data_IF_595488134729
#
_entry.id   IF_595488134729
#
_cell.length_a   1.000
_cell.length_b   1.000
_cell.length_c   1.000
_cell.angle_alpha   90.00
_cell.angle_beta   90.00
_cell.angle_gamma   90.00
#
_symmetry.space_group_name_H-M   'P 1'
#
loop_
_entity.id
_entity.type
_entity.pdbx_description
1 polymer ?
#
# COMPACT_ATOMS: atom_id res chain seq x y z
N UNK A 1 -26.03 -40.01 -3.20
CA UNK A 1 -25.83 -38.84 -3.23
C UNK A 1 -25.33 -38.23 -4.54
N UNK A 2 -25.95 -37.30 -5.46
CA UNK A 2 -25.51 -36.73 -6.32
C UNK A 2 -24.44 -35.90 -5.98
N UNK A 3 -23.11 -35.21 -6.83
CA UNK A 3 -22.40 -34.18 -6.54
C UNK A 3 -22.69 -33.16 -6.74
N UNK A 4 -23.75 -32.66 -7.07
CA UNK A 4 -24.41 -31.43 -7.10
C UNK A 4 -25.18 -31.10 -6.05
N UNK A 5 -25.64 -31.85 -5.03
CA UNK A 5 -26.35 -32.13 -3.89
C UNK A 5 -25.30 -31.58 -2.24
N UNK A 6 -24.06 -31.24 -3.09
CA UNK A 6 -23.38 -31.21 -2.00
C UNK A 6 -23.74 -29.07 -1.60
N UNK A 7 -23.97 -28.13 -0.34
CA UNK A 7 -23.85 -27.07 -0.37
C UNK A 7 -23.07 -26.43 -0.75
N UNK A 8 -23.01 -25.61 -1.72
CA UNK A 8 -21.93 -24.55 -2.07
C UNK A 8 -21.47 -23.62 -0.40
N UNK A 9 -20.56 -23.75 0.15
CA UNK A 9 -20.03 -22.71 1.19
C UNK A 9 -20.60 -21.54 1.15
N UNK A 10 -21.29 -21.17 1.77
CA UNK A 10 -21.72 -19.86 2.27
C UNK A 10 -20.73 -19.05 1.96
N UNK A 11 -20.48 -17.65 0.56
CA UNK A 11 -19.02 -16.79 0.58
C UNK A 11 -19.24 -15.81 1.78
N UNK A 12 -18.12 -15.95 2.54
CA UNK A 12 -18.25 -14.58 3.28
C UNK A 12 -18.45 -13.25 3.15
N UNK A 13 -19.03 -12.93 4.18
CA UNK A 13 -19.18 -11.12 3.71
C UNK A 13 -18.28 -10.39 3.67
N UNK A 14 -18.79 -8.84 3.25
CA UNK A 14 -17.68 -8.03 2.66
C UNK A 14 -17.31 -7.29 4.28
N UNK A 15 -17.95 -7.41 5.05
CA UNK A 15 -17.80 -6.85 6.65
C UNK A 15 -16.40 -8.28 7.30
N UNK A 16 -16.59 -9.45 7.04
CA UNK A 16 -15.94 -10.38 7.33
C UNK A 16 -14.73 -10.22 6.85
N UNK A 17 -14.48 -9.96 5.27
CA UNK A 17 -13.33 -9.79 4.56
C UNK A 17 -12.27 -8.66 4.73
N UNK A 18 -13.13 -7.78 5.31
CA UNK A 18 -12.69 -6.36 5.79
C UNK A 18 -11.95 -6.72 6.94
N UNK A 19 -12.60 -7.26 7.76
CA UNK A 19 -11.64 -7.25 9.21
C UNK A 19 -10.63 -8.20 9.05
N UNK A 20 -10.78 -9.42 7.86
CA UNK A 20 -9.26 -10.11 8.03
C UNK A 20 -8.37 -9.53 7.17
N UNK A 21 -8.66 -8.55 6.28
CA UNK A 21 -7.61 -7.70 5.62
C UNK A 21 -7.03 -6.33 6.71
N UNK A 22 -8.12 -6.42 7.56
CA UNK A 22 -7.38 -5.55 8.80
C UNK A 22 -6.36 -6.20 9.85
N UNK A 23 -6.96 -7.70 10.03
CA UNK A 23 -5.89 -8.37 10.86
C UNK A 23 -4.44 -9.29 10.42
N UNK A 24 -4.66 -9.17 8.84
CA UNK A 24 -3.39 -9.44 8.09
C UNK A 24 -2.57 -8.16 8.04
N UNK A 25 -3.24 -7.43 7.55
CA UNK A 25 -2.07 -5.69 7.55
C UNK A 25 -1.75 -5.30 9.20
N UNK A 26 -2.29 -5.91 10.16
CA UNK A 26 -1.95 -5.93 11.53
C UNK A 26 -0.95 -6.68 11.60
N UNK A 27 -0.39 -8.11 11.48
CA UNK A 27 -0.10 -8.86 11.26
C UNK A 27 1.63 -8.48 10.50
N UNK A 28 1.12 -8.11 9.51
CA UNK A 28 2.73 -7.79 8.23
C UNK A 28 2.78 -6.72 8.63
N UNK A 29 2.80 -5.75 9.38
CA UNK A 29 3.40 -4.18 10.21
C UNK A 29 4.12 -4.48 10.89
N UNK A 30 3.66 -5.41 12.16
CA UNK A 30 3.96 -5.92 13.69
C UNK A 30 5.57 -6.83 12.95
N UNK A 31 5.41 -7.88 12.34
CA UNK A 31 6.13 -8.47 11.62
C UNK A 31 7.75 -7.61 10.84
N UNK A 32 7.05 -6.72 9.39
CA UNK A 32 7.98 -5.84 9.00
C UNK A 32 8.85 -4.95 10.26
N UNK A 33 7.94 -5.19 11.53
CA UNK A 33 8.93 -3.85 12.67
C UNK A 33 9.99 -5.03 13.20
N UNK A 34 9.44 -6.08 13.44
CA UNK A 34 10.55 -6.96 14.29
C UNK A 34 11.25 -7.39 13.09
N UNK A 35 11.53 -7.24 11.96
CA UNK A 35 12.25 -7.81 11.09
C UNK A 35 13.02 -7.14 10.66
N UNK A 36 12.31 -5.50 10.81
CA UNK A 36 13.80 -4.20 10.17
C UNK A 36 13.31 -3.19 11.19
N UNK A 37 14.08 -3.60 12.28
CA UNK A 37 13.64 -2.62 13.71
C UNK A 37 13.69 -0.95 13.59
N UNK A 38 15.43 -0.93 12.51
CA UNK A 38 15.77 0.63 11.87
C UNK A 38 14.92 1.49 11.16
N UNK A 39 14.28 0.79 10.29
CA UNK A 39 13.07 1.47 9.48
C UNK A 39 11.77 0.70 9.89
N UNK A 40 11.35 0.17 10.55
CA UNK A 40 10.06 -0.65 10.66
C UNK A 40 9.02 0.56 10.92
N UNK A 41 9.14 1.65 11.88
CA UNK A 41 9.01 2.61 12.14
C UNK A 41 8.19 3.46 10.93
N UNK A 42 8.92 3.45 9.99
CA UNK A 42 8.43 4.47 8.69
C UNK A 42 7.50 3.83 7.77
N UNK A 43 7.13 2.46 7.86
CA UNK A 43 6.33 1.35 7.03
C UNK A 43 4.26 2.50 7.90
N UNK A 44 4.06 3.25 7.22
CA UNK A 44 2.87 4.38 7.64
C UNK A 44 1.56 3.51 7.11
N UNK A 45 0.65 3.36 7.69
CA UNK A 45 -0.87 2.84 7.28
C UNK A 45 -1.58 4.38 7.07
N UNK A 46 -2.15 4.33 6.06
CA UNK A 46 -3.11 5.37 5.68
C UNK A 46 -4.36 5.20 5.77
N UNK A 47 -5.72 5.62 6.50
CA UNK A 47 -6.67 4.81 6.89
C UNK A 47 -8.05 5.70 5.76
N UNK A 48 -7.48 5.49 4.65
CA UNK A 48 -8.17 5.98 3.57
C UNK A 48 -9.37 5.50 3.15
N UNK A 49 -9.64 4.47 3.50
CA UNK A 49 -10.91 3.19 2.91
C UNK A 49 -11.90 3.15 4.33
N UNK A 50 -11.41 3.84 5.73
CA UNK A 50 -12.22 3.35 6.39
C UNK A 50 -13.89 4.43 6.79
N UNK A 51 -14.64 3.48 8.02
CA UNK A 51 -15.89 3.53 7.97
C UNK A 51 -16.12 5.51 8.38
N UNK A 52 -17.22 5.80 7.33
CA UNK A 52 -17.80 7.36 8.33
C UNK A 52 -19.00 7.44 8.51
N UNK A 53 -19.01 7.66 10.31
CA UNK A 53 -19.82 7.55 11.32
C UNK A 53 -21.13 8.64 10.41
N UNK A 54 -21.24 9.44 9.69
CA UNK A 54 -22.46 9.79 8.69
C UNK A 54 -21.46 10.73 7.73
N UNK A 55 -22.62 10.95 6.67
CA UNK A 55 -22.24 11.65 5.80
C UNK A 55 -21.70 12.97 5.62
N UNK A 56 -21.86 14.10 7.26
CA UNK A 56 -21.48 14.94 7.03
C UNK A 56 -19.39 14.87 7.38
N UNK A 57 -19.21 13.97 8.25
CA UNK A 57 -17.91 14.01 8.43
C UNK A 57 -17.22 13.63 7.42
N UNK A 58 -18.28 12.45 6.32
CA UNK A 58 -17.75 12.08 4.74
C UNK A 58 -17.41 13.55 4.00
N UNK A 59 -18.50 14.34 4.38
CA UNK A 59 -17.84 15.58 3.81
C UNK A 59 -16.85 16.50 3.81
N UNK A 60 -16.83 16.56 5.14
CA UNK A 60 -15.38 17.22 5.87
C UNK A 60 -14.18 16.48 5.39
N UNK A 61 -14.01 14.90 5.16
CA UNK A 61 -12.92 14.45 5.26
C UNK A 61 -12.44 14.37 3.94
N UNK A 62 -13.21 14.82 2.94
CA UNK A 62 -13.29 15.06 1.71
C UNK A 62 -13.25 17.05 1.48
N UNK A 63 -13.09 17.51 2.15
CA UNK A 63 -12.87 18.83 1.78
C UNK A 63 -11.83 19.23 2.61
N UNK A 64 -10.81 18.05 3.31
CA UNK A 64 -9.44 17.91 3.61
C UNK A 64 -8.38 17.33 2.93
N UNK A 65 -9.47 16.66 1.79
CA UNK A 65 -8.37 16.02 0.63
C UNK A 65 -8.22 14.44 0.99
N UNK A 66 -8.88 13.90 1.24
CA UNK A 66 -9.20 12.08 1.11
C UNK A 66 -9.43 11.95 0.32
N UNK A 67 -9.17 11.04 -0.29
CA UNK A 67 -8.87 10.66 -1.55
C UNK A 67 -9.73 9.09 -1.44
N UNK A 68 -10.67 8.96 -2.44
CA UNK A 68 -11.20 7.02 -2.45
C UNK A 68 -9.95 6.36 -3.20
N UNK A 69 -9.49 5.52 -2.86
CA UNK A 69 -8.54 4.83 -3.38
C UNK A 69 -7.02 4.63 -3.30
N UNK A 70 -6.84 5.37 -2.25
CA UNK A 70 -5.04 6.01 -1.95
C UNK A 70 -4.89 4.36 -1.23
N UNK A 71 -3.51 4.16 -1.60
CA UNK A 71 -3.31 2.15 -1.16
C UNK A 71 -3.15 3.02 0.36
N UNK A 72 -3.23 1.30 0.98
CA UNK A 72 -3.14 1.85 2.83
C UNK A 72 -2.01 1.85 3.29
N UNK A 73 -0.81 1.49 2.57
CA UNK A 73 0.69 1.73 3.32
C UNK A 73 1.74 1.86 2.64
N UNK A 74 2.17 3.19 2.81
CA UNK A 74 3.29 3.93 2.27
C UNK A 74 4.93 3.71 3.11
N UNK A 75 5.62 3.24 2.40
CA UNK A 75 7.08 2.95 2.93
C UNK A 75 8.15 4.59 2.43
N UNK A 76 8.52 5.46 2.83
CA UNK A 76 9.53 6.52 2.65
C UNK A 76 10.43 6.13 2.36
N UNK A 77 11.16 5.31 1.95
CA UNK A 77 13.06 4.81 2.00
C UNK A 77 12.91 4.87 0.45
N UNK A 78 13.56 5.50 -0.06
CA UNK A 78 14.49 5.72 -1.50
C UNK A 78 14.78 4.57 -1.69
N UNK A 79 15.04 3.37 -2.97
CA UNK A 79 15.53 2.29 -3.34
C UNK A 79 15.45 2.32 -4.64
N UNK A 80 16.30 1.91 -5.33
CA UNK A 80 16.22 1.43 -6.68
C UNK A 80 16.03 2.60 -7.68
N UNK A 81 16.10 3.99 -7.59
CA UNK A 81 15.63 4.72 -8.13
C UNK A 81 14.20 5.46 -7.72
N UNK A 82 13.94 4.71 -7.46
CA UNK A 82 11.95 4.94 -6.28
C UNK A 82 12.55 6.16 -5.12
N UNK A 83 11.33 6.75 -5.22
CA UNK A 83 11.02 7.78 -4.04
C UNK A 83 10.43 7.26 -2.93
N UNK A 84 10.21 6.11 -2.96
CA UNK A 84 9.31 5.35 -1.96
C UNK A 84 8.16 4.18 -2.78
N UNK A 85 7.80 3.62 -1.49
CA UNK A 85 7.12 2.09 -1.76
C UNK A 85 5.75 2.38 -1.13
N UNK A 86 4.58 2.06 -2.51
CA UNK A 86 3.10 1.96 -1.99
C UNK A 86 2.69 0.39 -2.53
N UNK A 87 1.95 0.00 -1.20
CA UNK A 87 1.47 -1.08 -1.09
C UNK A 87 -0.14 -0.77 -0.49
N UNK A 88 -1.13 -1.16 -2.04
CA UNK A 88 -2.32 -1.26 -1.92
C UNK A 88 -2.73 -2.78 -1.08
N UNK A 89 -2.82 -3.42 0.30
CA UNK A 89 -3.31 -4.36 0.72
C UNK A 89 -4.03 -4.69 0.39
N UNK A 90 -4.36 -6.62 0.32
CA UNK A 90 -5.51 -7.10 0.38
C UNK A 90 -5.45 -8.18 1.20
N UNK A 91 -6.20 -9.17 2.06
CA UNK A 91 -6.38 -10.09 2.57
C UNK A 91 -5.91 -11.59 1.33
N UNK A 92 -5.47 -12.41 1.86
CA UNK A 92 -5.18 -13.49 1.23
C UNK A 92 -6.06 -14.03 0.33
N UNK A 93 -6.11 -14.82 -0.61
CA UNK A 93 -7.40 -16.49 -0.77
C UNK A 93 -7.53 -17.12 0.27
N UNK A 94 -8.71 -17.06 0.68
CA UNK A 94 -10.09 -17.14 -0.13
C UNK A 94 -10.29 -15.75 0.36
N UNK A 95 -10.09 -15.10 0.94
CA UNK A 95 -10.79 -13.66 1.64
C UNK A 95 -10.50 -12.20 1.26
N UNK A 96 -10.22 -12.39 0.38
CA UNK A 96 -9.37 -11.35 -0.75
C UNK A 96 -10.44 -10.38 -1.48
N UNK A 97 -10.58 -9.50 -1.26
CA UNK A 97 -11.63 -8.30 -1.87
C UNK A 97 -11.00 -7.86 -3.37
N UNK A 98 -11.88 -8.11 -4.12
CA UNK A 98 -11.46 -7.34 -5.77
C UNK A 98 -11.12 -5.71 -5.66
N UNK A 99 -9.78 -5.56 -6.09
CA UNK A 99 -9.44 -4.25 -6.30
C UNK A 99 -9.67 -3.16 -7.19
N UNK A 100 -10.25 -2.56 -6.34
CA UNK A 100 -11.46 -1.52 -6.84
C UNK A 100 -10.64 -0.43 -8.63
N UNK A 101 -11.28 -0.26 -9.51
CA UNK A 101 -10.52 0.90 -10.45
C UNK A 101 -9.85 2.27 -9.98
N UNK A 102 -10.00 2.65 -8.83
CA UNK A 102 -9.64 3.57 -8.06
C UNK A 102 -8.39 3.53 -7.17
N UNK A 103 -8.63 1.90 -6.74
CA UNK A 103 -7.08 1.75 -6.08
C UNK A 103 -6.15 1.41 -7.05
N UNK A 104 -6.36 0.94 -8.38
CA UNK A 104 -5.64 0.41 -9.80
C UNK A 104 -4.87 1.42 -9.85
N UNK A 105 -5.88 2.82 -10.42
CA UNK A 105 -5.85 4.04 -10.97
C UNK A 105 -4.47 4.61 -10.00
N UNK A 106 -4.97 4.13 -8.89
CA UNK A 106 -3.74 5.20 -7.45
C UNK A 106 -2.69 4.71 -7.75
N UNK A 107 -2.22 3.09 -7.65
CA UNK A 107 -1.36 2.64 -8.42
C UNK A 107 -0.16 2.95 -9.16
N UNK A 108 -1.46 3.12 -10.23
CA UNK A 108 -0.67 3.77 -11.83
C UNK A 108 -0.26 5.26 -11.77
N UNK A 109 -1.25 5.66 -11.09
CA UNK A 109 -0.88 7.58 -10.65
C UNK A 109 0.73 7.37 -9.87
N UNK A 110 1.19 6.65 -8.70
CA UNK A 110 2.03 6.60 -8.19
C UNK A 110 3.31 6.13 -8.68
N UNK A 111 2.97 4.92 -9.56
CA UNK A 111 4.60 4.59 -10.50
C UNK A 111 4.41 6.00 -11.21
N UNK A 112 4.04 6.63 -12.10
CA UNK A 112 3.90 7.64 -13.41
C UNK A 112 4.85 8.84 -12.46
N UNK A 113 4.68 8.67 -10.76
CA UNK A 113 5.75 10.21 -9.99
C UNK A 113 7.14 9.32 -9.87
N UNK A 114 6.91 8.42 -9.92
CA UNK A 114 8.61 7.47 -9.70
C UNK A 114 8.50 6.86 -8.19
N UNK A 115 7.83 6.41 -8.01
CA UNK A 115 7.30 5.82 -6.71
C UNK A 115 7.29 4.54 -7.11
N UNK A 116 7.86 3.21 -5.95
CA UNK A 116 7.05 1.93 -6.27
C UNK A 116 6.02 1.86 -5.95
N UNK A 117 4.92 0.99 -6.87
CA UNK A 117 3.72 0.75 -6.01
C UNK A 117 3.23 -0.42 -6.90
N UNK A 118 2.28 -1.52 -5.93
CA UNK A 118 2.09 -2.88 -6.10
C UNK A 118 0.75 -3.28 -5.05
N UNK A 119 0.29 -4.17 -5.81
CA UNK A 119 -0.96 -4.03 -4.98
C UNK A 119 -0.16 -5.45 -4.44
N UNK A 120 -0.80 -6.08 -2.93
CA UNK A 120 0.03 -6.98 -2.11
C UNK A 120 -1.44 -8.37 -2.14
N UNK A 121 -1.21 -9.64 -2.02
CA UNK A 121 -2.51 -10.20 -1.63
C UNK A 121 -1.85 -10.99 -0.59
N UNK A 122 -2.43 -10.78 0.98
CA UNK A 122 -1.75 -11.09 2.38
C UNK A 122 -0.67 -10.79 2.50
N UNK A 123 0.31 -11.42 3.93
CA UNK A 123 1.01 -10.74 4.65
C UNK A 123 2.61 -11.35 3.79
N UNK A 124 2.18 -12.51 3.02
CA UNK A 124 3.68 -13.15 2.31
C UNK A 124 3.91 -12.36 1.32
N UNK A 125 2.95 -12.12 0.33
CA UNK A 125 3.19 -10.99 -0.82
C UNK A 125 3.22 -9.82 -0.44
N UNK A 126 3.28 -9.19 0.22
CA UNK A 126 3.45 -7.83 1.16
C UNK A 126 4.69 -7.78 1.78
N UNK A 127 5.56 -8.87 2.58
CA UNK A 127 6.69 -9.26 2.81
C UNK A 127 7.80 -9.61 2.04
N UNK A 128 7.39 -10.01 0.65
CA UNK A 128 8.17 -10.58 -0.07
C UNK A 128 8.48 -8.98 -0.86
N UNK A 129 7.67 -8.24 -1.48
CA UNK A 129 7.91 -6.63 -2.01
C UNK A 129 8.55 -6.30 -1.08
N UNK A 130 8.06 -6.04 0.07
CA UNK A 130 9.12 -5.20 1.01
C UNK A 130 10.60 -5.51 0.89
N UNK A 131 10.40 -6.95 1.14
CA UNK A 131 12.40 -7.17 1.30
C UNK A 131 12.95 -7.08 0.08
N UNK A 132 12.34 -6.94 -0.96
CA UNK A 132 12.67 -6.91 -2.78
C UNK A 132 13.05 -5.60 -2.41
N UNK A 133 12.20 -5.06 -2.20
CA UNK A 133 12.45 -3.57 -2.46
C UNK A 133 13.53 -2.60 -1.55
N UNK A 134 13.83 -3.55 -0.22
CA UNK A 134 14.84 -2.57 0.77
C UNK A 134 15.88 -3.77 0.20
N UNK A 135 16.20 -4.74 -0.44
CA UNK A 135 17.52 -5.00 -0.91
C UNK A 135 17.52 -4.38 -1.85
N UNK A 136 17.33 -3.42 -2.83
CA UNK A 136 17.67 -2.41 -3.94
C UNK A 136 18.82 -1.52 -3.31
N UNK A 137 19.54 -0.82 -4.48
CA UNK A 137 20.66 0.38 -3.79
C UNK A 137 20.05 1.55 -3.69
N UNK A 138 20.51 2.02 -2.03
CA UNK A 138 19.89 3.51 -2.07
C UNK A 138 19.49 4.49 -3.32
N UNK A 139 18.26 5.21 -3.23
CA UNK A 139 18.28 5.97 -4.46
C UNK A 139 19.54 7.35 -4.27
N UNK A 140 20.04 7.87 -5.20
CA UNK A 140 20.57 9.24 -4.88
C UNK A 140 20.67 10.23 -5.57
N UNK A 141 20.33 10.97 -4.62
CA UNK A 141 20.10 12.74 -5.62
C UNK A 141 21.75 12.88 -6.45
N UNK A 142 21.24 13.13 -7.75
CA UNK A 142 21.95 13.69 -8.91
C UNK A 142 21.62 15.53 -8.66
N UNK A 143 22.05 15.98 -8.04
CA UNK A 143 22.24 17.50 -7.67
C UNK A 143 22.76 17.62 -9.65
N UNK A 144 22.30 18.36 -10.36
CA UNK A 144 22.98 19.13 -11.90
C UNK A 144 23.89 20.06 -11.04
N UNK A 145 24.99 19.79 -11.28
CA UNK A 145 26.18 20.80 -11.13
C UNK A 145 25.39 22.02 -11.94
N UNK A 146 25.69 22.95 -10.79
CA UNK A 146 25.84 24.34 -11.63
C UNK A 146 26.92 24.60 -12.31
N UNK A 147 26.63 24.96 -13.71
CA UNK A 147 27.39 25.23 -14.17
C UNK A 147 28.19 26.73 -13.59
N UNK A 148 29.81 26.51 -13.67
CA UNK A 148 30.70 27.32 -12.84
C UNK A 148 30.58 28.32 -13.72
N UNK A 149 30.13 29.73 -13.48
CA UNK A 149 29.94 31.07 -14.18
C UNK A 149 31.51 31.11 -13.85
N UNK A 150 31.95 31.50 -15.18
CA UNK A 150 33.59 31.77 -15.60
C UNK A 150 33.80 33.34 -15.03
N UNK A 151 34.16 33.47 -13.57
CA UNK A 151 34.40 34.73 -13.23
C UNK A 151 35.20 35.15 -13.94
N UNK A 152 34.78 36.14 -14.47
CA UNK A 152 34.78 37.71 -14.81
C UNK A 152 36.00 38.70 -14.49
N UNK A 153 37.67 38.32 -14.55
CA UNK A 153 37.84 39.64 -14.15
C UNK A 153 37.52 41.01 -14.03
#
# INVERSE_FOLDING_TARGET
MKPEDVPKKARPSRARKSEVEGDEQAELIKRFRATYPDIGELLIHVPNGGYRKNAFEGYRLKSQGVRAGVSDLFLPVARGGFFGLWIEFKAAPPNDAAVSDKQQEWVHLMQAQGYAAHICLGVEAAMQVLAEYLALPPTKLSRPRKKAEPVTA
#
